data_IF_894517051106
#
_entry.id   IF_894517051106
#
_cell.length_a   1.000
_cell.length_b   1.000
_cell.length_c   1.000
_cell.angle_alpha   90.00
_cell.angle_beta   90.00
_cell.angle_gamma   90.00
#
_symmetry.space_group_name_H-M   'P 1'
#
loop_
_entity.id
_entity.type
_entity.pdbx_description
1 polymer ?
#
# COMPACT_ATOMS: atom_id res chain seq x y z
N UNK A 1 5.29 5.99 -21.03
CA UNK A 1 4.22 6.99 -21.70
C UNK A 1 4.33 8.12 -21.07
N UNK A 2 4.46 9.20 -21.37
CA UNK A 2 3.61 10.78 -20.65
C UNK A 2 2.65 10.71 -20.97
N UNK A 3 2.08 11.68 -19.81
CA UNK A 3 0.67 11.46 -19.62
C UNK A 3 0.68 12.90 -18.49
N UNK A 4 -0.50 13.54 -18.95
CA UNK A 4 -0.85 14.65 -18.00
C UNK A 4 -1.94 14.74 -17.26
N UNK A 5 -2.20 14.78 -15.98
CA UNK A 5 -2.70 14.23 -15.20
C UNK A 5 -3.22 15.15 -14.11
N UNK A 6 -4.48 15.12 -12.65
CA UNK A 6 -4.80 15.84 -11.79
C UNK A 6 -4.08 15.27 -11.24
N UNK A 7 -3.15 15.65 -10.02
CA UNK A 7 -2.72 15.25 -9.00
C UNK A 7 -3.45 15.34 -7.33
N UNK A 8 -3.33 14.07 -6.87
CA UNK A 8 -3.87 14.19 -5.27
C UNK A 8 -2.76 13.55 -4.22
N UNK A 9 -2.02 14.29 -3.62
CA UNK A 9 -0.61 13.84 -2.39
C UNK A 9 -1.13 13.42 -1.28
N UNK A 10 -1.12 12.42 -0.87
CA UNK A 10 -1.37 11.64 -0.11
C UNK A 10 0.18 11.02 0.43
N UNK A 11 0.15 10.79 2.06
CA UNK A 11 0.84 10.26 3.09
C UNK A 11 1.20 9.00 3.04
N UNK A 12 0.47 8.27 2.09
CA UNK A 12 -0.07 6.66 1.76
C UNK A 12 1.09 6.10 0.12
N UNK A 13 1.23 4.99 0.22
CA UNK A 13 1.77 4.14 -0.88
C UNK A 13 0.73 3.48 -0.97
N UNK A 14 0.08 3.35 -2.79
CA UNK A 14 -1.17 2.82 -3.10
C UNK A 14 -0.29 1.93 -4.46
N UNK A 15 -1.10 0.71 -4.34
CA UNK A 15 -0.14 -0.11 -5.45
C UNK A 15 -1.41 -0.40 -6.87
N UNK A 16 -0.94 -1.04 -7.53
CA UNK A 16 -1.53 -0.85 -8.66
C UNK A 16 -2.74 -2.24 -8.25
N UNK A 17 -3.84 -1.98 -8.71
CA UNK A 17 -4.79 -3.58 -8.31
C UNK A 17 -5.06 -3.47 -7.02
N UNK A 18 -4.49 -2.28 -6.40
CA UNK A 18 -5.14 -2.02 -4.90
C UNK A 18 -6.50 -1.38 -4.36
N UNK A 19 -7.45 -1.50 -3.93
CA UNK A 19 -8.87 -0.93 -3.66
C UNK A 19 -8.50 -0.23 -2.40
N UNK A 20 -9.02 1.47 -2.45
CA UNK A 20 -8.47 2.21 -1.36
C UNK A 20 -9.87 2.82 -1.36
N UNK A 21 -10.18 3.22 -0.16
CA UNK A 21 -11.36 4.39 -0.15
C UNK A 21 -11.04 5.53 0.28
N UNK A 22 -11.67 6.66 -0.31
CA UNK A 22 -11.50 8.06 0.36
C UNK A 22 -12.40 8.69 0.88
N UNK A 23 -11.97 9.44 2.17
CA UNK A 23 -13.32 10.77 2.29
C UNK A 23 -12.95 12.27 1.59
N UNK A 24 -13.45 12.66 0.86
CA UNK A 24 -13.53 13.79 0.28
C UNK A 24 -13.87 15.10 0.82
N UNK A 25 -13.53 15.92 1.41
CA UNK A 25 -13.32 16.97 2.44
C UNK A 25 -13.58 18.08 1.84
N UNK A 26 -12.04 18.72 1.61
CA UNK A 26 -11.28 19.39 1.04
C UNK A 26 -11.91 20.22 -0.45
N UNK A 27 -12.43 21.15 -0.32
CA UNK A 27 -12.83 21.59 -1.44
C UNK A 27 -11.97 21.67 -2.93
N UNK A 28 -10.58 21.80 -3.02
CA UNK A 28 -9.74 21.20 -3.86
C UNK A 28 -9.95 20.03 -4.71
N UNK A 29 -9.75 18.63 -3.58
CA UNK A 29 -10.25 17.46 -3.93
C UNK A 29 -11.71 17.42 -4.46
N UNK A 30 -12.94 18.33 -3.57
CA UNK A 30 -14.18 18.01 -4.25
C UNK A 30 -14.22 18.78 -5.75
N UNK A 31 -13.58 18.95 -6.00
CA UNK A 31 -13.65 20.30 -7.43
C UNK A 31 -12.64 18.91 -8.34
N UNK A 32 -11.70 18.27 -7.91
CA UNK A 32 -10.76 17.16 -8.80
C UNK A 32 -11.67 16.37 -8.74
N UNK A 33 -12.38 15.53 -7.86
CA UNK A 33 -13.13 13.79 -7.98
C UNK A 33 -14.10 14.71 -8.96
N UNK A 34 -15.37 15.70 -8.85
CA UNK A 34 -16.22 16.19 -9.44
C UNK A 34 -15.56 15.89 -11.40
N UNK A 35 -14.86 17.24 -11.57
CA UNK A 35 -14.35 16.97 -12.97
C UNK A 35 -13.94 15.03 -13.43
N UNK A 36 -12.94 14.93 -12.48
CA UNK A 36 -12.93 13.11 -12.68
C UNK A 36 -13.89 12.83 -13.13
N UNK A 37 -15.24 12.54 -12.34
CA UNK A 37 -16.54 11.94 -12.75
C UNK A 37 -16.95 12.44 -14.10
N UNK A 38 -16.89 13.94 -14.28
CA UNK A 38 -17.92 14.51 -15.37
C UNK A 38 -16.71 14.18 -16.60
N UNK A 39 -15.68 13.97 -16.61
CA UNK A 39 -14.60 13.57 -17.71
C UNK A 39 -14.44 12.25 -17.89
N UNK A 40 -14.76 11.35 -17.16
CA UNK A 40 -14.46 10.35 -17.30
C UNK A 40 -12.86 9.74 -17.27
N UNK A 41 -12.16 10.15 -16.79
CA UNK A 41 -10.73 10.52 -16.68
C UNK A 41 -9.89 10.02 -15.11
N UNK A 42 -8.71 9.34 -14.79
CA UNK A 42 -8.00 9.01 -14.21
C UNK A 42 -7.38 10.27 -13.78
N UNK A 43 -6.64 10.30 -12.09
CA UNK A 43 -6.14 11.26 -11.06
C UNK A 43 -4.76 9.85 -10.27
N UNK A 44 -3.68 10.87 -10.37
CA UNK A 44 -2.89 10.41 -9.96
C UNK A 44 -2.67 10.72 -8.31
N UNK A 45 -2.30 9.61 -7.58
CA UNK A 45 -1.83 9.79 -5.92
C UNK A 45 -0.38 9.57 -5.68
N UNK A 46 0.31 10.80 -5.78
CA UNK A 46 1.78 11.03 -5.30
C UNK A 46 1.91 10.37 -3.97
N UNK A 47 2.52 9.41 -3.82
CA UNK A 47 3.12 9.38 -2.48
C UNK A 47 3.99 10.16 -1.95
N UNK A 48 3.58 10.68 -0.80
CA UNK A 48 4.24 11.84 0.24
C UNK A 48 4.72 11.32 1.26
N UNK A 49 5.07 10.35 1.56
CA UNK A 49 6.15 8.94 2.14
C UNK A 49 7.58 9.87 2.26
N UNK A 50 7.93 10.83 1.68
CA UNK A 50 9.52 11.25 1.77
C UNK A 50 9.17 13.15 1.55
N UNK A 51 10.02 13.37 1.59
CA UNK A 51 10.17 15.38 1.22
C UNK A 51 9.72 15.77 -0.20
N UNK A 52 10.61 14.76 -1.13
CA UNK A 52 10.03 14.71 -2.40
C UNK A 52 8.63 14.29 -3.18
N UNK A 53 7.89 14.78 -4.23
CA UNK A 53 7.19 13.86 -5.07
C UNK A 53 7.53 13.56 -5.89
N UNK A 54 8.34 11.87 -5.88
CA UNK A 54 8.64 11.40 -7.22
C UNK A 54 8.07 10.49 -7.92
N UNK A 55 7.17 9.45 -7.07
CA UNK A 55 6.46 8.80 -7.69
C UNK A 55 4.90 8.75 -7.10
N UNK A 56 3.98 7.98 -7.56
CA UNK A 56 2.99 7.64 -7.32
C UNK A 56 2.08 6.69 -7.76
N UNK A 57 1.05 6.51 -7.73
CA UNK A 57 -0.20 5.48 -8.51
C UNK A 57 -0.96 6.02 -9.19
N UNK A 58 -1.52 6.13 -10.44
CA UNK A 58 -3.09 6.21 -11.02
C UNK A 58 -3.96 5.76 -10.60
N UNK A 59 -4.83 6.31 -10.31
CA UNK A 59 -5.98 5.79 -10.19
C UNK A 59 -7.30 6.01 -10.78
N UNK A 60 -8.21 5.03 -10.69
CA UNK A 60 -9.42 5.05 -11.58
C UNK A 60 -10.79 4.92 -9.93
N UNK A 61 -11.65 5.90 -10.31
CA UNK A 61 -12.90 6.21 -9.51
C UNK A 61 -14.02 4.97 -9.91
N UNK A 62 -13.91 4.03 -9.27
CA UNK A 62 -14.70 3.27 -9.08
C UNK A 62 -16.15 3.05 -8.50
N UNK A 63 -16.37 3.47 -7.94
CA UNK A 63 -17.45 4.03 -7.27
C UNK A 63 -17.60 5.20 -6.24
N UNK A 64 -18.55 6.13 -6.35
CA UNK A 64 -19.36 6.74 -5.34
C UNK A 64 -20.26 6.88 -4.42
N UNK A 65 -19.67 6.22 -3.30
CA UNK A 65 -20.19 5.04 -2.17
C UNK A 65 -21.61 5.94 -1.09
N UNK A 66 -21.28 7.73 -1.20
CA UNK A 66 -21.63 8.64 -0.30
C UNK A 66 -21.25 9.74 -0.48
N UNK A 67 -22.30 10.53 -1.24
CA UNK A 67 -22.56 11.86 -1.21
C UNK A 67 -23.11 12.85 -0.29
N UNK A 68 -22.72 13.84 0.94
CA UNK A 68 -23.45 14.75 1.91
C UNK A 68 -23.74 15.76 1.60
N UNK A 69 -25.08 16.10 2.36
CA UNK A 69 -25.31 17.55 2.03
C UNK A 69 -24.52 18.77 2.00
N UNK A 70 -23.39 19.02 2.31
CA UNK A 70 -22.19 19.89 2.63
C UNK A 70 -21.53 19.33 1.08
N UNK A 71 -21.27 18.27 0.41
CA UNK A 71 -20.94 18.12 -0.54
C UNK A 71 -19.39 17.30 -0.52
N UNK A 72 -19.55 16.72 0.90
CA UNK A 72 -17.98 16.12 1.08
C UNK A 72 -19.08 14.84 0.19
N UNK A 73 -17.78 13.29 0.18
CA UNK A 73 -18.05 12.54 -0.95
C UNK A 73 -16.98 11.34 0.17
N UNK A 74 -17.41 9.96 0.02
CA UNK A 74 -16.85 9.01 -0.06
C UNK A 74 -16.65 8.13 -1.44
N UNK A 75 -15.76 7.78 -1.71
CA UNK A 75 -15.09 7.01 -3.02
C UNK A 75 -14.84 5.96 -3.03
N UNK A 76 -14.66 4.93 -3.79
CA UNK A 76 -14.24 4.09 -4.00
C UNK A 76 -13.10 4.27 -5.07
N UNK A 77 -12.06 3.89 -4.88
CA UNK A 77 -10.92 3.84 -6.18
C UNK A 77 -9.79 2.93 -6.00
N UNK A 78 -8.82 2.45 -7.31
CA UNK A 78 -8.40 1.35 -7.47
C UNK A 78 -6.99 1.44 -8.28
N UNK A 79 -6.07 1.01 -8.24
CA UNK A 79 -5.07 1.09 -8.23
C UNK A 79 -4.96 0.98 -9.86
N UNK A 80 -4.43 1.52 -10.99
CA UNK A 80 -4.14 1.17 -12.32
C UNK A 80 -2.57 0.85 -12.83
N UNK A 81 -1.72 1.93 -12.00
CA UNK A 81 -0.40 2.31 -12.75
C UNK A 81 0.95 2.61 -12.20
N UNK A 82 1.58 2.78 -11.85
CA UNK A 82 2.93 3.48 -11.12
C UNK A 82 3.27 4.40 -12.00
N UNK A 83 3.45 5.56 -11.61
CA UNK A 83 3.97 6.93 -12.40
C UNK A 83 5.52 7.64 -11.92
N UNK A 84 6.02 8.02 -12.50
CA UNK A 84 7.00 8.77 -11.91
C UNK A 84 6.61 10.58 -12.50
N UNK A 85 6.88 11.16 -11.32
CA UNK A 85 6.83 12.65 -11.60
C UNK A 85 7.68 13.24 -12.09
N UNK A 86 6.97 14.13 -13.28
CA UNK A 86 8.23 14.95 -14.32
C UNK A 86 8.29 16.68 -13.45
N UNK A 87 6.92 16.98 -13.44
CA UNK A 87 6.07 18.56 -12.88
C UNK A 87 5.56 18.09 -12.16
N UNK A 88 5.08 18.91 -11.08
CA UNK A 88 4.08 19.67 -10.49
C UNK A 88 3.37 20.83 -9.96
N UNK A 89 2.66 21.20 -10.70
CA UNK A 89 2.20 22.28 -10.39
C UNK A 89 0.75 22.05 -9.24
N UNK A 90 0.77 23.13 -7.76
CA UNK A 90 0.12 23.43 -7.14
C UNK A 90 -1.30 23.83 -7.24
N UNK A 91 -1.88 24.64 -8.82
CA UNK A 91 -2.83 24.71 -8.89
C UNK A 91 -2.65 24.38 -11.00
N UNK A 92 -3.20 23.33 -11.14
CA UNK A 92 -3.28 23.36 -12.12
C UNK A 92 -4.50 23.63 -13.51
N UNK A 93 -4.51 24.24 -14.45
CA UNK A 93 -5.50 24.72 -15.40
C UNK A 93 -6.16 25.84 -14.75
N UNK A 94 -6.09 26.66 -13.58
CA UNK A 94 -6.82 27.49 -12.82
C UNK A 94 -7.64 26.55 -12.38
N UNK A 95 -7.44 25.78 -11.84
CA UNK A 95 -8.14 24.58 -10.74
C UNK A 95 -7.56 25.08 -9.48
N UNK A 96 -8.53 24.91 -8.13
CA UNK A 96 -8.35 24.93 -7.06
C UNK A 96 -7.01 23.37 -6.52
N UNK A 97 -7.04 22.39 -7.14
CA UNK A 97 -6.28 20.87 -7.24
C UNK A 97 -5.13 21.17 -7.69
N UNK A 98 -4.14 20.28 -7.79
CA UNK A 98 -2.86 20.32 -8.06
C UNK A 98 -2.79 19.40 -9.58
N UNK A 99 -1.65 19.31 -10.27
CA UNK A 99 -1.58 18.06 -11.66
C UNK A 99 -0.36 18.90 -12.44
N UNK A 100 0.17 17.65 -13.09
CA UNK A 100 1.10 17.89 -13.81
C UNK A 100 1.59 16.84 -14.96
N UNK A 101 2.49 17.03 -15.51
CA UNK A 101 3.24 15.78 -16.11
C UNK A 101 3.76 14.64 -15.60
N UNK A 102 3.19 13.31 -15.72
CA UNK A 102 3.87 11.95 -15.52
C UNK A 102 4.06 11.41 -16.45
N UNK A 103 4.96 10.05 -16.15
CA UNK A 103 5.75 9.28 -16.89
C UNK A 103 5.63 7.69 -16.15
N UNK A 104 4.00 7.23 -16.97
CA UNK A 104 3.65 5.65 -16.70
C UNK A 104 5.05 5.07 -16.70
N UNK A 105 4.97 3.88 -15.65
CA UNK A 105 6.54 3.25 -15.71
C UNK A 105 5.53 2.10 -16.17
N UNK A 106 6.38 0.88 -16.61
CA UNK A 106 6.46 -0.24 -17.37
C UNK A 106 7.11 -1.44 -16.21
N UNK A 107 6.00 -2.26 -16.25
CA UNK A 107 6.69 -3.33 -14.99
C UNK A 107 6.50 -4.02 -15.90
N UNK A 108 8.40 -5.08 -15.61
CA UNK A 108 8.71 -6.28 -16.42
C UNK A 108 8.18 -7.66 -15.51
N UNK A 109 7.62 -8.09 -16.21
CA UNK A 109 6.92 -9.49 -16.09
C UNK A 109 8.50 -10.35 -16.04
N UNK A 110 9.63 -10.46 -15.34
CA UNK A 110 10.98 -11.31 -15.21
C UNK A 110 11.20 -12.04 -14.10
N UNK A 111 9.96 -12.24 -12.99
CA UNK A 111 10.17 -12.96 -12.16
C UNK A 111 10.04 -14.39 -12.65
N UNK A 112 10.86 -14.89 -11.81
CA UNK A 112 11.14 -17.10 -12.29
C UNK A 112 10.04 -17.67 -11.40
N UNK A 113 9.48 -18.56 -11.55
CA UNK A 113 8.16 -19.45 -11.14
C UNK A 113 9.23 -19.77 -9.45
N UNK A 114 10.02 -19.99 -9.54
CA UNK A 114 10.52 -20.34 -8.22
C UNK A 114 10.22 -18.85 -7.26
N UNK A 115 11.08 -17.64 -7.13
CA UNK A 115 10.12 -16.52 -6.60
C UNK A 115 9.31 -16.81 -6.25
N UNK A 116 8.15 -16.94 -6.96
CA UNK A 116 6.58 -16.51 -7.01
C UNK A 116 5.99 -17.89 -6.15
N UNK A 117 6.68 -18.59 -5.94
CA UNK A 117 6.24 -20.23 -5.03
C UNK A 117 6.71 -19.90 -3.79
N UNK A 118 8.11 -19.48 -3.25
CA UNK A 118 8.59 -19.26 -2.13
C UNK A 118 7.97 -18.16 -1.94
N UNK A 119 7.74 -16.80 -2.68
CA UNK A 119 6.93 -15.48 -1.78
C UNK A 119 5.54 -16.52 -1.59
N UNK A 120 4.69 -16.85 -1.69
CA UNK A 120 3.45 -17.25 -1.67
C UNK A 120 3.75 -18.12 -0.06
N UNK A 121 4.27 -18.61 -0.21
CA UNK A 121 4.65 -19.92 0.98
C UNK A 121 5.24 -18.89 2.20
N UNK A 122 6.27 -18.30 1.88
CA UNK A 122 6.47 -17.08 3.38
C UNK A 122 5.18 -16.09 3.40
N UNK A 123 4.43 -15.83 2.70
CA UNK A 123 3.16 -15.13 3.00
C UNK A 123 2.12 -15.90 3.55
N UNK A 124 1.87 -17.29 3.03
CA UNK A 124 1.22 -18.13 3.96
C UNK A 124 1.66 -18.16 5.74
N UNK A 125 3.04 -18.50 6.06
CA UNK A 125 3.40 -18.97 6.94
C UNK A 125 3.53 -17.28 7.84
N UNK A 126 3.29 -16.54 7.07
CA UNK A 126 3.47 -14.88 7.73
C UNK A 126 1.69 -14.69 8.61
N UNK A 127 0.83 -14.88 7.69
CA UNK A 127 -0.65 -15.00 7.78
C UNK A 127 -1.23 -16.18 8.70
N UNK A 128 -0.55 -17.17 8.84
CA UNK A 128 -0.83 -18.16 9.76
C UNK A 128 -0.15 -17.81 11.36
N UNK A 129 0.76 -17.18 11.42
CA UNK A 129 1.45 -17.16 12.46
C UNK A 129 0.28 -15.47 13.22
N UNK A 130 -0.21 -14.51 12.26
CA UNK A 130 -0.85 -13.37 12.46
C UNK A 130 -2.57 -14.15 12.88
N UNK A 131 -2.62 -15.48 12.76
CA UNK A 131 -4.18 -15.89 12.63
C UNK A 131 -5.14 -15.05 11.93
N UNK A 132 -4.32 -14.67 10.66
CA UNK A 132 -5.18 -14.25 9.63
C UNK A 132 -5.88 -15.44 8.90
N UNK A 133 -6.92 -15.80 9.05
CA UNK A 133 -7.77 -16.82 8.96
C UNK A 133 -8.42 -16.49 7.24
N UNK A 134 -8.24 -15.22 6.61
CA UNK A 134 -8.75 -14.78 4.92
C UNK A 134 -7.27 -15.33 4.44
N UNK A 135 -7.69 -16.26 3.12
CA UNK A 135 -6.89 -16.52 2.16
C UNK A 135 -6.74 -15.12 1.52
N UNK A 136 -5.36 -14.64 1.49
CA UNK A 136 -5.10 -14.24 0.76
C UNK A 136 -4.28 -14.40 -0.42
N UNK A 137 -5.24 -14.53 -1.72
CA UNK A 137 -5.26 -14.77 -2.55
C UNK A 137 -4.36 -13.73 -3.40
N UNK A 138 -3.13 -14.75 -3.47
CA UNK A 138 -1.98 -14.01 -4.66
C UNK A 138 -2.36 -14.25 -5.63
N UNK A 139 -3.45 -14.44 -6.92
CA UNK A 139 -3.79 -14.69 -7.77
C UNK A 139 -3.23 -13.50 -8.81
N UNK A 140 -2.56 -13.89 -9.58
CA UNK A 140 -2.69 -12.84 -10.92
C UNK A 140 -1.27 -12.02 -10.72
N UNK A 141 -0.79 -11.16 -11.44
CA UNK A 141 0.46 -10.65 -11.62
C UNK A 141 0.32 -9.55 -10.55
N UNK A 142 -0.78 -9.10 -10.20
CA UNK A 142 -0.98 -7.64 -9.14
C UNK A 142 -1.57 -8.51 -7.26
N UNK A 143 -1.64 -9.81 -7.57
CA UNK A 143 -2.47 -10.47 -6.43
C UNK A 143 -1.56 -10.29 -5.42
N UNK A 144 0.40 -10.17 -4.96
CA UNK A 144 1.01 -9.79 -3.91
C UNK A 144 0.75 -8.00 -3.48
N UNK A 145 0.58 -7.08 -4.38
CA UNK A 145 0.31 -5.73 -3.79
C UNK A 145 -0.87 -5.62 -3.08
N UNK A 146 -2.03 -6.42 -2.85
CA UNK A 146 -3.48 -6.94 -1.76
C UNK A 146 -2.54 -7.51 -0.51
N UNK A 147 -1.44 -7.84 -0.44
CA UNK A 147 -0.71 -8.68 1.21
C UNK A 147 0.18 -7.45 1.02
N UNK A 148 0.77 -6.60 0.98
CA UNK A 148 1.50 -5.56 0.97
C UNK A 148 1.45 -4.95 2.21
N UNK A 149 0.66 -4.39 2.37
CA UNK A 149 0.36 -3.42 3.60
C UNK A 149 0.01 -4.41 4.76
N UNK A 150 -0.32 -5.57 4.99
CA UNK A 150 0.02 -6.32 5.92
C UNK A 150 1.13 -7.42 6.01
N UNK A 151 2.29 -7.35 5.50
CA UNK A 151 3.40 -8.25 5.69
C UNK A 151 4.21 -7.51 6.23
N UNK A 152 4.04 -6.49 6.79
CA UNK A 152 4.92 -5.61 8.11
C UNK A 152 5.58 -4.55 7.05
N UNK A 153 5.42 -4.02 6.24
CA UNK A 153 6.46 -3.01 5.68
C UNK A 153 6.32 -1.92 6.21
N UNK A 154 7.38 -0.85 6.50
CA UNK A 154 7.93 0.31 6.91
C UNK A 154 6.90 1.28 5.52
N UNK A 155 6.44 2.59 5.83
CA UNK A 155 6.45 3.21 4.27
C UNK A 155 7.10 3.41 3.84
N UNK A 156 8.07 3.74 4.21
CA UNK A 156 9.49 4.03 3.48
C UNK A 156 9.96 2.56 2.81
N UNK A 157 9.59 1.97 2.86
CA UNK A 157 9.99 0.44 2.61
C UNK A 157 9.14 -0.14 1.20
N UNK A 158 7.50 0.33 1.46
CA UNK A 158 6.87 0.22 0.67
C UNK A 158 7.03 1.31 -0.65
N UNK A 159 7.06 2.84 -0.46
CA UNK A 159 7.84 3.59 -1.09
C UNK A 159 9.05 3.08 -2.12
N UNK A 160 10.03 2.47 -1.29
CA UNK A 160 11.10 2.04 -2.63
C UNK A 160 10.51 0.50 -3.14
N UNK A 161 9.40 -0.15 -2.76
CA UNK A 161 8.94 -0.93 -3.10
C UNK A 161 8.16 -0.35 -4.77
N UNK A 162 7.27 0.73 -4.53
CA UNK A 162 6.82 1.27 -5.30
C UNK A 162 7.44 1.55 -6.68
N UNK A 163 8.99 1.82 -6.53
CA UNK A 163 9.91 2.09 -7.46
C UNK A 163 10.21 1.53 -8.53
N UNK A 164 10.32 0.00 -8.22
CA UNK A 164 10.86 -0.90 -8.86
C UNK A 164 10.00 -1.63 -9.81
N UNK A 165 10.60 -1.23 -11.21
CA UNK A 165 9.76 -2.33 -11.66
C UNK A 165 10.32 -3.67 -12.25
N UNK A 166 10.69 -4.02 -11.78
CA UNK A 166 11.38 -5.44 -12.16
C UNK A 166 10.72 -6.34 -11.33
N UNK A 167 9.51 -7.46 -11.53
CA UNK A 167 8.97 -7.87 -10.63
C UNK A 167 9.89 -9.12 -9.20
N UNK A 168 10.99 -9.63 -10.63
CA UNK A 168 11.83 -10.26 -9.92
C UNK A 168 12.27 -9.45 -8.57
N UNK A 169 12.87 -8.40 -8.95
CA UNK A 169 13.49 -7.57 -8.19
C UNK A 169 12.34 -7.02 -6.73
N UNK A 170 11.14 -6.81 -6.39
CA UNK A 170 10.34 -7.12 -5.93
C UNK A 170 9.34 -8.08 -5.32
N UNK A 171 9.90 -8.95 -5.69
CA UNK A 171 9.52 -10.65 -5.08
C UNK A 171 10.88 -10.77 -3.99
N UNK A 172 12.18 -10.35 -4.46
CA UNK A 172 13.18 -10.36 -3.94
C UNK A 172 13.28 -9.65 -2.52
N UNK A 173 12.89 -8.71 -2.91
CA UNK A 173 12.74 -7.75 -1.94
C UNK A 173 11.72 -7.57 -0.84
N UNK A 174 10.47 -8.72 -1.15
CA UNK A 174 9.83 -9.09 0.25
C UNK A 174 10.23 -10.32 0.63
N UNK A 175 10.37 -11.71 -0.19
CA UNK A 175 11.09 -12.67 0.52
C UNK A 175 12.13 -11.95 1.18
N UNK A 176 13.29 -11.56 1.09
CA UNK A 176 14.62 -10.90 2.12
C UNK A 176 13.81 -10.26 3.41
N UNK A 177 12.30 -9.51 3.10
CA UNK A 177 11.71 -8.75 4.38
C UNK A 177 11.18 -10.08 5.41
N UNK A 178 10.31 -10.67 4.63
CA UNK A 178 9.53 -12.12 5.21
C UNK A 178 10.68 -12.98 6.17
N UNK A 179 12.03 -13.31 5.23
CA UNK A 179 12.50 -14.52 5.93
C UNK A 179 13.39 -13.90 7.35
N UNK A 180 13.26 -12.40 7.66
CA UNK A 180 13.81 -11.71 8.62
C UNK A 180 12.91 -11.60 9.59
N UNK A 181 11.53 -11.20 9.26
CA UNK A 181 10.76 -10.79 9.93
C UNK A 181 9.85 -12.50 10.58
N UNK A 182 9.97 -13.36 9.97
CA UNK A 182 9.33 -14.46 10.04
C UNK A 182 10.03 -15.33 11.63
N UNK A 183 11.30 -15.47 11.65
CA UNK A 183 11.93 -15.83 13.03
C UNK A 183 11.84 -14.82 13.95
N UNK A 184 12.16 -13.36 13.97
CA UNK A 184 11.88 -12.73 14.56
C UNK A 184 11.05 -12.52 15.46
N UNK A 185 9.93 -12.48 15.21
CA UNK A 185 8.46 -13.09 15.44
C UNK A 185 8.35 -14.33 16.21
N UNK A 186 8.60 -15.75 15.89
CA UNK A 186 8.93 -16.68 16.41
C UNK A 186 9.80 -16.70 17.87
N UNK A 187 11.00 -15.83 17.79
CA UNK A 187 11.71 -15.75 18.85
C UNK A 187 11.06 -14.71 19.74
N UNK A 188 10.06 -13.50 19.64
CA UNK A 188 9.43 -13.11 19.99
C UNK A 188 8.59 -13.82 21.08
N UNK A 189 7.53 -14.58 20.53
CA UNK A 189 6.59 -15.59 21.12
C UNK A 189 7.28 -16.37 21.86
N UNK A 190 8.06 -17.05 21.58
CA UNK A 190 8.98 -17.71 22.55
C UNK A 190 9.69 -17.25 24.13
N UNK A 191 10.10 -16.05 23.87
CA UNK A 191 10.05 -14.75 24.64
C UNK A 191 9.27 -14.48 25.95
N UNK A 192 8.16 -14.21 24.90
CA UNK A 192 6.33 -13.70 25.90
C UNK A 192 6.35 -14.85 26.39
N UNK A 193 5.98 -16.37 25.95
CA UNK A 193 5.87 -17.28 26.65
C UNK A 193 6.89 -17.87 27.80
N UNK A 194 8.39 -17.45 27.59
CA UNK A 194 8.96 -17.99 28.87
C UNK A 194 8.95 -16.58 30.24
N UNK A 195 8.69 -15.29 29.85
CA UNK A 195 7.65 -14.40 30.54
C UNK A 195 6.49 -14.93 31.32
N UNK A 196 5.81 -15.42 30.74
CA UNK A 196 4.86 -15.89 30.96
C UNK A 196 4.84 -16.98 32.31
N UNK A 197 5.44 -18.34 31.78
CA UNK A 197 5.91 -19.07 32.46
C UNK A 197 6.69 -18.36 33.72
N UNK A 198 7.42 -17.67 33.71
CA UNK A 198 8.02 -17.13 34.82
C UNK A 198 7.17 -16.39 35.98
N UNK A 199 6.26 -15.70 35.63
CA UNK A 199 5.85 -14.79 36.45
C UNK A 199 4.41 -15.43 37.41
N UNK A 200 4.41 -17.00 36.56
CA UNK A 200 3.20 -17.25 37.80
C UNK A 200 4.08 -17.93 38.57
N UNK A 201 5.53 -18.18 38.69
CA UNK A 201 5.62 -18.51 39.63
C UNK A 201 5.82 -17.86 41.17
N UNK A 202 6.27 -16.27 40.56
CA UNK A 202 5.99 -15.06 41.69
C UNK A 202 4.72 -15.12 42.56
N UNK A 203 3.56 -16.34 42.81
CA UNK A 203 2.76 -15.97 43.77
C UNK A 203 2.49 -17.36 44.69
N UNK A 204 3.35 -18.38 44.75
CA UNK A 204 3.76 -18.69 45.82
C UNK A 204 4.52 -18.07 46.86
N UNK A 205 3.59 -17.84 47.55
CA UNK A 205 3.64 -17.26 49.15
C UNK A 205 4.91 -18.00 49.81
N UNK A 206 6.02 -18.22 50.16
CA UNK A 206 6.51 -18.78 50.85
C UNK A 206 6.44 -19.12 52.59
N UNK A 207 5.59 -18.37 53.13
CA UNK A 207 5.06 -18.29 54.74
C UNK A 207 4.08 -19.02 54.77
N UNK A 208 3.80 -20.40 54.96
CA UNK A 208 2.78 -20.71 55.97
C UNK A 208 3.67 -21.95 56.39
N UNK A 209 3.95 -22.02 57.33
CA UNK A 209 4.47 -22.81 58.20
C UNK A 209 3.76 -22.40 59.53
#
# INVERSE_FOLDING_TARGET
>A
MLKEIPLFPLNIVVFPGEELNLHIFEPRYKQLINDCLETKTTFGIPSYVKTKLEIGTEVKIVEVSKVYEDGRMDIKTVGLQEFKIIDFVDQWNNKLYGGGNVQLLASKDDAEPGQRFQLIELCQELFHWLQMDKEICIDGDKGIYKAIHKIGLKPEEEYELLKMTSESQRYKFIIDHLERLIPALERAEKAKAKIQMNGHFKHFDPLNF
#
